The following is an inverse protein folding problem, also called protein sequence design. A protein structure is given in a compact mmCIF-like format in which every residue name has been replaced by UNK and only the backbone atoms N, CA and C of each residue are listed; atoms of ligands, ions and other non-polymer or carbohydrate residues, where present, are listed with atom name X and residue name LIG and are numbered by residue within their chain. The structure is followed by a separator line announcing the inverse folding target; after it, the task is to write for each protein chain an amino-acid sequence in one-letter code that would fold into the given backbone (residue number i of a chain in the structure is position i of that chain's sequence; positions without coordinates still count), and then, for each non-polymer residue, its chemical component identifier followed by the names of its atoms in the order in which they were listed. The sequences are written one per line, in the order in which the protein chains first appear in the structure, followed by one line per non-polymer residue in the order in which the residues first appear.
data_IF_596488287357
#
_entry.id   IF_596488287357
#
_cell.length_a   1.000
_cell.length_b   1.000
_cell.length_c   1.000
_cell.angle_alpha   90.00
_cell.angle_beta   90.00
_cell.angle_gamma   90.00
#
_symmetry.space_group_name_H-M   'P 1'
#
loop_
_entity.id
_entity.type
_entity.pdbx_description
1 polymer ?
#
# COMPACT_ATOMS: atom_id res chain seq x y z
N UNK A 1 -17.21 -28.93 17.77
CA UNK A 1 -17.76 -27.18 17.57
C UNK A 1 -17.97 -27.17 16.14
N UNK A 2 -19.47 -27.25 15.80
CA UNK A 2 -19.63 -27.05 14.66
C UNK A 2 -18.96 -25.07 14.35
N UNK A 3 -18.11 -24.99 13.36
CA UNK A 3 -18.14 -23.71 13.25
C UNK A 3 -18.60 -23.08 12.11
N UNK A 4 -19.79 -22.39 12.52
CA UNK A 4 -20.52 -21.55 11.72
C UNK A 4 -19.42 -20.44 11.01
N UNK A 5 -20.20 -20.00 9.58
CA UNK A 5 -19.29 -19.49 8.87
C UNK A 5 -19.73 -17.66 9.06
N UNK A 6 -19.01 -17.28 9.25
CA UNK A 6 -19.35 -15.43 9.75
C UNK A 6 -19.53 -14.98 8.59
N UNK A 7 -21.14 -15.08 7.62
CA UNK A 7 -21.15 -14.24 6.89
C UNK A 7 -21.94 -13.15 6.96
N UNK A 8 -21.85 -12.26 6.05
CA UNK A 8 -22.62 -11.06 5.56
C UNK A 8 -22.85 -10.91 4.10
N UNK A 9 -24.22 -10.57 4.42
CA UNK A 9 -24.60 -10.61 2.87
C UNK A 9 -24.69 -9.19 1.83
N UNK A 10 -24.47 -9.25 0.65
CA UNK A 10 -24.29 -8.35 -0.07
C UNK A 10 -24.39 -6.98 0.28
N UNK A 11 -26.05 -6.89 0.99
CA UNK A 11 -26.30 -5.26 0.80
C UNK A 11 -25.10 -4.47 1.79
N UNK A 12 -25.29 -5.61 3.36
CA UNK A 12 -24.53 -4.97 4.43
C UNK A 12 -23.02 -4.97 3.82
N UNK A 13 -22.49 -5.68 3.49
CA UNK A 13 -21.22 -5.07 2.78
C UNK A 13 -20.96 -4.14 2.06
N UNK A 14 -21.88 -4.08 0.99
CA UNK A 14 -21.76 -2.76 0.14
C UNK A 14 -22.21 -1.26 0.75
N UNK A 15 -22.71 -1.16 2.12
CA UNK A 15 -23.05 -0.87 3.11
C UNK A 15 -22.31 -0.34 3.85
N UNK A 16 -21.29 -1.28 4.33
CA UNK A 16 -20.13 -1.22 5.80
C UNK A 16 -18.80 -0.51 4.81
N UNK A 17 -18.89 0.61 5.67
CA UNK A 17 -17.46 1.66 5.79
C UNK A 17 -16.44 1.03 6.14
N UNK A 18 -15.54 0.32 5.57
CA UNK A 18 -13.81 -0.58 5.83
C UNK A 18 -13.17 0.70 5.33
N UNK A 19 -12.20 0.19 6.77
CA UNK A 19 -10.82 1.29 6.05
C UNK A 19 -9.81 1.12 5.26
N UNK A 20 -9.44 2.05 3.96
CA UNK A 20 -8.72 1.60 2.93
C UNK A 20 -7.42 0.88 3.45
N UNK A 21 -7.31 -0.01 2.63
CA UNK A 21 -5.60 -0.57 2.90
C UNK A 21 -4.56 0.50 2.67
N UNK A 22 -3.96 0.26 3.90
CA UNK A 22 -2.69 1.13 3.83
C UNK A 22 -1.43 0.56 3.53
N UNK A 23 -1.25 0.62 2.39
CA UNK A 23 0.07 0.60 2.16
C UNK A 23 1.52 0.47 3.17
N UNK A 24 2.08 0.07 2.82
CA UNK A 24 3.67 0.13 3.18
C UNK A 24 4.67 0.64 2.37
N UNK A 25 4.69 -0.03 0.84
CA UNK A 25 5.12 1.39 -0.36
C UNK A 25 3.40 1.22 -0.67
N UNK A 26 3.49 2.45 -0.91
CA UNK A 26 2.36 2.79 -1.63
C UNK A 26 2.25 2.36 -3.55
N UNK A 27 1.05 1.81 -3.71
CA UNK A 27 0.35 1.37 -4.73
C UNK A 27 1.42 -0.05 -5.67
N UNK A 28 2.41 -0.77 -4.21
CA UNK A 28 3.41 -1.10 -4.50
C UNK A 28 3.85 -2.51 -3.67
N UNK A 29 3.41 -2.44 -2.06
CA UNK A 29 3.47 -3.28 -1.28
C UNK A 29 2.51 -3.20 -0.17
N UNK A 30 1.04 -3.70 -0.33
CA UNK A 30 0.08 -3.90 0.52
C UNK A 30 0.70 -4.74 2.20
N UNK A 31 -0.20 -4.55 3.00
CA UNK A 31 0.65 -6.11 3.89
C UNK A 31 -0.30 -7.19 3.46
N UNK A 32 0.64 -8.42 3.79
CA UNK A 32 0.25 -9.71 2.80
C UNK A 32 1.60 -10.40 2.77
N UNK A 33 1.61 -11.19 2.03
CA UNK A 33 2.52 -12.04 1.24
C UNK A 33 3.06 -11.61 -0.04
N UNK A 34 4.43 -11.06 -0.19
CA UNK A 34 5.19 -10.83 -1.60
C UNK A 34 6.02 -11.84 -1.69
N UNK A 35 6.44 -11.84 -3.16
CA UNK A 35 7.71 -12.92 -3.28
C UNK A 35 8.07 -11.91 -4.55
N UNK A 36 9.67 -11.38 -4.22
CA UNK A 36 10.56 -10.97 -4.93
C UNK A 36 11.63 -11.64 -5.85
N UNK A 37 11.33 -12.39 -6.55
CA UNK A 37 11.75 -12.91 -7.95
C UNK A 37 12.68 -12.34 -8.91
N UNK A 38 13.97 -13.38 -9.81
CA UNK A 38 14.61 -13.07 -10.61
C UNK A 38 15.82 -13.91 -10.70
N UNK A 39 16.71 -14.20 -11.75
CA UNK A 39 17.82 -14.04 -11.61
C UNK A 39 18.85 -14.51 -10.87
N UNK A 40 19.83 -15.64 -10.45
CA UNK A 40 20.53 -15.10 -9.98
C UNK A 40 21.70 -14.20 -10.15
N UNK A 41 22.07 -13.43 -9.28
CA UNK A 41 22.64 -12.52 -9.14
C UNK A 41 22.24 -11.15 -9.53
N UNK A 42 21.21 -11.07 -10.23
CA UNK A 42 20.36 -9.91 -10.69
C UNK A 42 20.41 -8.41 -9.33
N UNK A 43 20.62 -9.17 -8.47
CA UNK A 43 20.47 -7.58 -7.44
C UNK A 43 19.30 -7.56 -6.61
N UNK A 44 18.65 -8.38 -6.68
CA UNK A 44 16.91 -8.69 -5.59
C UNK A 44 17.62 -8.28 -4.33
N UNK A 45 18.81 -9.11 -3.73
CA UNK A 45 18.93 -8.56 -2.53
C UNK A 45 19.53 -7.28 -2.29
N UNK A 46 20.17 -6.36 -3.02
CA UNK A 46 20.30 -5.30 -2.94
C UNK A 46 18.95 -4.62 -2.88
N UNK A 47 17.99 -4.57 -3.79
CA UNK A 47 16.74 -3.64 -4.48
C UNK A 47 15.86 -4.25 -2.62
N UNK A 48 16.04 -5.60 -1.83
CA UNK A 48 15.22 -6.09 -0.78
C UNK A 48 15.82 -5.32 0.24
N UNK A 49 16.99 -5.03 0.70
CA UNK A 49 17.64 -4.59 1.78
C UNK A 49 17.44 -3.01 1.54
N UNK A 50 17.77 -2.85 0.42
CA UNK A 50 17.53 -0.75 0.21
C UNK A 50 15.59 -0.89 0.97
N UNK A 51 15.00 -1.50 0.07
CA UNK A 51 13.06 -1.77 0.46
C UNK A 51 13.27 -1.58 1.82
N UNK A 52 13.94 -1.92 2.64
CA UNK A 52 13.78 -2.09 4.25
C UNK A 52 14.34 -0.67 5.19
N UNK A 53 15.51 -0.47 3.79
CA UNK A 53 15.97 0.80 4.79
C UNK A 53 15.37 1.96 4.32
N UNK A 54 14.70 2.29 3.33
CA UNK A 54 13.62 2.88 3.01
C UNK A 54 12.29 3.14 3.89
N UNK A 55 11.98 1.82 4.08
CA UNK A 55 10.15 1.97 4.91
C UNK A 55 11.05 2.00 6.48
N UNK A 56 11.85 1.73 7.04
CA UNK A 56 12.43 1.96 8.34
C UNK A 56 12.92 3.60 8.57
N UNK A 57 13.27 4.44 7.92
CA UNK A 57 13.44 5.28 7.85
C UNK A 57 12.15 6.31 7.29
N UNK A 58 10.82 6.13 6.74
CA UNK A 58 10.15 6.24 6.13
C UNK A 58 10.78 7.42 4.43
N UNK A 59 11.07 7.21 4.10
CA UNK A 59 12.02 7.55 3.01
C UNK A 59 10.79 7.10 2.00
N UNK A 60 10.87 7.71 0.48
CA UNK A 60 10.08 7.72 -0.40
C UNK A 60 11.12 6.18 -1.35
N UNK A 61 9.97 4.94 -1.68
CA UNK A 61 10.77 3.99 -2.24
C UNK A 61 10.42 4.28 -3.65
N UNK A 62 11.64 5.18 -4.47
CA UNK A 62 11.08 5.72 -5.41
C UNK A 62 10.35 6.94 -5.44
N UNK A 63 9.18 7.32 -6.27
CA UNK A 63 8.21 8.17 -6.56
C UNK A 63 6.99 7.56 -5.10
N UNK A 64 6.90 6.67 -4.84
CA UNK A 64 5.87 5.95 -4.05
C UNK A 64 5.99 6.38 -2.80
N UNK A 65 5.20 6.56 -1.64
CA UNK A 65 5.40 7.43 -0.39
C UNK A 65 5.60 6.08 0.44
N UNK A 66 6.18 5.99 1.65
CA UNK A 66 6.06 4.53 2.48
C UNK A 66 5.58 5.34 3.78
N UNK A 67 5.12 3.70 4.10
CA UNK A 67 4.58 4.16 5.71
C UNK A 67 5.58 3.62 6.27
N UNK A 68 6.29 4.52 7.40
CA UNK A 68 7.33 4.43 8.52
C UNK A 68 7.30 3.50 9.31
N UNK A 69 7.99 2.21 9.32
CA UNK A 69 8.45 1.54 11.09
C UNK A 69 9.47 0.95 10.73
N UNK A 70 9.87 -0.18 11.93
CA UNK A 70 10.72 -1.55 11.58
C UNK A 70 10.35 -2.35 10.85
N UNK A 71 11.54 -2.51 9.87
CA UNK A 71 11.59 -3.26 8.93
C UNK A 71 12.66 -4.72 9.52
N UNK A 72 12.63 -5.98 9.50
CA UNK A 72 13.41 -6.56 9.56
C UNK A 72 13.89 -7.35 8.33
N UNK A 73 15.23 -7.64 8.25
CA UNK A 73 15.70 -8.42 6.64
C UNK A 73 16.53 -9.73 7.72
N UNK A 74 15.72 -10.79 7.20
CA UNK A 74 16.50 -11.62 7.52
C UNK A 74 17.59 -12.50 6.47
N UNK A 75 19.05 -11.94 6.26
CA UNK A 75 19.94 -12.22 5.08
C UNK A 75 20.64 -13.52 5.31
N UNK A 76 19.56 -14.71 5.12
CA UNK A 76 19.73 -16.12 5.29
C UNK A 76 21.20 -16.27 4.51
N UNK A 77 21.40 -16.51 3.82
CA UNK A 77 23.03 -16.51 2.84
C UNK A 77 24.22 -15.43 2.84
N UNK A 78 23.53 -14.12 3.95
CA UNK A 78 24.79 -13.64 3.88
C UNK A 78 25.60 -13.72 5.52
N UNK A 79 26.49 -12.87 5.59
CA UNK A 79 27.29 -12.56 7.06
C UNK A 79 26.83 -11.09 7.51
N UNK A 80 26.70 -10.92 8.91
CA UNK A 80 26.70 -9.33 9.57
C UNK A 80 27.57 -8.82 8.89
N UNK A 81 28.52 -8.92 8.50
CA UNK A 81 30.06 -8.01 7.53
C UNK A 81 29.47 -7.77 6.37
N UNK A 82 29.16 -8.93 5.91
CA UNK A 82 28.57 -8.90 4.30
C UNK A 82 27.20 -7.35 4.62
N UNK A 83 26.48 -7.61 5.04
CA UNK A 83 25.50 -7.01 5.10
C UNK A 83 25.38 -5.52 5.89
N UNK A 84 26.65 -4.98 6.73
CA UNK A 84 27.36 -3.87 6.82
C UNK A 84 27.64 -3.11 5.93
N UNK A 85 28.89 -3.99 5.13
CA UNK A 85 28.92 -3.51 3.94
C UNK A 85 28.18 -3.07 2.58
N UNK A 86 27.44 -3.46 2.27
CA UNK A 86 25.73 -3.10 2.05
C UNK A 86 25.56 -2.08 2.16
N UNK A 87 24.86 -2.02 3.37
CA UNK A 87 24.38 -1.05 4.56
C UNK A 87 25.27 0.58 3.42
N UNK A 88 26.66 0.61 4.10
CA UNK A 88 27.64 1.31 3.59
C UNK A 88 27.12 1.77 2.40
N UNK A 89 26.89 0.86 1.72
CA UNK A 89 26.94 1.33 0.42
C UNK A 89 25.44 2.45 0.22
N UNK A 90 24.83 2.36 0.71
CA UNK A 90 23.31 2.67 0.78
C UNK A 90 22.52 3.61 1.22
N UNK A 91 23.59 4.05 2.54
CA UNK A 91 23.67 5.64 3.60
C UNK A 91 24.70 5.52 4.44
N UNK A 92 24.60 6.63 5.14
CA UNK A 92 25.50 7.04 5.89
C UNK A 92 24.81 7.12 7.23
N UNK A 93 23.53 7.54 7.07
CA UNK A 93 22.46 7.85 8.10
C UNK A 93 22.08 6.53 8.79
N UNK A 94 22.04 7.14 10.42
CA UNK A 94 21.25 6.18 11.37
C UNK A 94 20.02 5.02 10.47
N UNK A 95 19.87 4.00 10.74
CA UNK A 95 18.71 3.48 10.56
C UNK A 95 18.31 2.49 11.62
N UNK A 96 17.73 3.50 12.92
CA UNK A 96 17.53 2.82 13.92
C UNK A 96 16.09 1.66 13.60
N UNK A 97 15.44 2.26 12.88
CA UNK A 97 14.49 0.94 12.87
C UNK A 97 14.48 0.08 12.06
N UNK A 98 15.60 -0.19 10.97
CA UNK A 98 16.32 -1.09 10.34
C UNK A 98 17.06 -2.74 11.38
N UNK A 99 16.26 -3.31 11.41
CA UNK A 99 16.59 -4.98 11.79
C UNK A 99 17.30 -5.63 11.29
N UNK A 100 18.43 -6.77 11.26
CA UNK A 100 19.26 -7.46 10.51
C UNK A 100 19.34 -8.55 11.16
N UNK A 101 18.88 -9.82 10.31
CA UNK A 101 19.59 -11.12 11.35
C UNK A 101 20.10 -12.53 9.90
N UNK A 102 20.99 -12.91 10.47
CA UNK A 102 21.66 -14.37 9.51
C UNK A 102 21.42 -15.49 9.73
N UNK A 103 20.32 -15.68 10.63
CA UNK A 103 19.84 -17.19 10.95
C UNK A 103 18.34 -16.68 11.52
N UNK A 104 17.97 -17.91 11.29
CA UNK A 104 16.29 -17.85 11.61
C UNK A 104 15.92 -19.77 11.18
N UNK A 105 14.75 -19.93 12.27
CA UNK A 105 14.47 -21.41 11.95
C UNK A 105 13.42 -21.72 11.05
N UNK A 106 13.27 -22.80 11.00
CA UNK A 106 12.32 -23.39 9.67
C UNK A 106 10.78 -23.21 9.67
N UNK A 107 10.06 -22.60 8.66
CA UNK A 107 8.79 -23.14 8.40
C UNK A 107 8.44 -24.80 9.20
N UNK A 108 7.60 -23.90 10.55
CA UNK A 108 6.83 -25.76 10.89
C UNK A 108 8.01 -26.37 12.16
N UNK A 109 9.44 -25.33 12.24
CA UNK A 109 10.06 -25.90 13.65
C UNK A 109 10.27 -24.52 14.66
N UNK A 110 10.21 -23.19 14.04
CA UNK A 110 10.02 -21.80 15.20
C UNK A 110 10.11 -20.53 14.83
N UNK A 111 9.85 -20.50 13.18
CA UNK A 111 10.48 -18.95 12.43
C UNK A 111 8.92 -18.15 12.96
N UNK A 112 7.73 -19.28 12.85
CA UNK A 112 6.30 -18.10 13.32
C UNK A 112 6.64 -17.40 14.74
N UNK A 113 6.81 -18.19 15.67
CA UNK A 113 7.45 -17.55 16.88
C UNK A 113 8.54 -16.79 17.25
N UNK A 114 9.60 -16.62 16.27
CA UNK A 114 10.48 -15.93 16.04
C UNK A 114 10.08 -14.58 15.54
N UNK A 115 8.83 -14.37 14.18
CA UNK A 115 8.64 -13.53 14.15
C UNK A 115 7.48 -12.84 14.84
N UNK A 116 5.98 -13.34 15.50
CA UNK A 116 5.77 -12.96 16.71
C UNK A 116 6.45 -12.25 17.65
N UNK A 117 7.36 -12.63 17.87
CA UNK A 117 8.38 -12.20 19.18
C UNK A 117 9.15 -11.17 18.66
N UNK A 118 9.28 -10.93 17.63
CA UNK A 118 10.06 -9.93 17.21
C UNK A 118 8.69 -8.46 16.81
N UNK A 119 8.11 -9.03 16.16
CA UNK A 119 6.48 -8.18 16.20
C UNK A 119 5.87 -7.40 17.15
N UNK A 120 6.10 -8.43 18.40
CA UNK A 120 5.82 -7.82 19.76
C UNK A 120 7.21 -6.55 20.49
N UNK A 121 8.06 -7.34 20.13
CA UNK A 121 8.96 -6.62 20.38
C UNK A 121 9.84 -5.31 19.85
N UNK A 122 9.19 -5.20 18.81
CA UNK A 122 8.82 -4.16 17.64
C UNK A 122 7.60 -3.65 17.10
N UNK A 123 6.32 -3.06 17.88
CA UNK A 123 5.41 -2.06 18.15
C UNK A 123 5.89 -1.26 16.70
N UNK A 124 4.78 -1.30 15.88
CA UNK A 124 4.35 -0.62 14.48
C UNK A 124 5.20 -1.30 13.39
N UNK A 125 5.76 -2.54 13.24
CA UNK A 125 6.10 -3.25 12.44
C UNK A 125 6.24 -3.12 11.24
N UNK A 126 6.23 -3.24 9.78
CA UNK A 126 5.47 -2.72 8.97
C UNK A 126 6.48 -3.79 7.57
N UNK A 127 7.55 -4.36 7.91
CA UNK A 127 7.98 -5.41 6.57
C UNK A 127 9.42 -6.02 7.56
N UNK A 128 8.52 -7.29 6.83
CA UNK A 128 9.85 -8.20 7.32
C UNK A 128 10.15 -9.09 5.55
N UNK A 129 12.01 -9.26 5.40
CA UNK A 129 11.83 -9.74 4.21
C UNK A 129 12.78 -10.91 4.47
N UNK A 130 12.90 -11.83 3.84
CA UNK A 130 13.62 -13.34 3.76
C UNK A 130 14.09 -13.69 2.70
N UNK A 131 15.19 -13.56 2.89
CA UNK A 131 16.64 -13.43 1.61
C UNK A 131 17.15 -14.72 1.78
N UNK A 132 17.25 -15.70 1.92
CA UNK A 132 16.33 -16.50 0.59
C UNK A 132 14.98 -17.41 1.06
N UNK A 133 13.86 -17.43 0.87
CA UNK A 133 12.91 -18.26 0.69
C UNK A 133 13.15 -19.51 1.09
N UNK A 134 14.24 -20.30 0.09
CA UNK A 134 14.68 -21.45 -0.19
C UNK A 134 15.37 -22.20 1.38
N UNK A 135 16.03 -21.13 2.49
CA UNK A 135 16.65 -21.42 3.77
C UNK A 135 15.93 -21.45 4.87
N UNK A 136 14.51 -21.18 4.49
CA UNK A 136 13.37 -21.60 5.71
C UNK A 136 12.36 -22.57 5.17
N UNK A 137 12.48 -22.96 4.31
CA UNK A 137 11.42 -24.29 3.86
C UNK A 137 11.65 -25.85 4.57
N UNK A 138 10.52 -26.08 5.08
CA UNK A 138 10.03 -26.98 5.48
C UNK A 138 10.54 -28.42 5.07
N UNK A 139 11.01 -29.40 5.61
CA UNK A 139 11.90 -30.24 5.10
C UNK A 139 10.78 -31.27 4.89
N UNK A 140 10.21 -31.67 3.80
CA UNK A 140 8.82 -32.65 3.60
C UNK A 140 9.43 -33.65 2.37
N UNK A 141 9.31 -34.70 2.70
CA UNK A 141 8.87 -36.15 1.31
C UNK A 141 8.21 -35.77 -0.04
N UNK A 142 7.01 -35.06 0.56
CA UNK A 142 5.74 -34.90 0.31
C UNK A 142 5.91 -34.28 -1.43
N UNK A 143 4.74 -34.25 -1.69
CA UNK A 143 4.48 -33.74 -3.40
C UNK A 143 4.94 -32.19 -2.88
N UNK A 144 6.14 -31.40 -4.30
CA UNK A 144 6.74 -30.01 -4.28
C UNK A 144 5.73 -29.19 -4.13
N UNK A 145 4.57 -29.60 -4.92
CA UNK A 145 3.39 -28.92 -4.94
C UNK A 145 3.05 -28.25 -3.55
N UNK A 146 2.62 -29.43 -3.18
CA UNK A 146 1.61 -29.66 -2.08
C UNK A 146 2.67 -28.92 -0.55
N UNK A 147 3.78 -28.98 -0.84
CA UNK A 147 4.91 -28.06 0.01
C UNK A 147 4.97 -27.15 -0.40
N UNK A 148 4.95 -26.65 -1.05
CA UNK A 148 4.95 -25.21 -1.59
C UNK A 148 3.86 -24.51 -1.41
N UNK A 149 2.72 -24.98 -1.69
CA UNK A 149 1.50 -24.32 -0.88
C UNK A 149 1.68 -24.45 0.45
N UNK A 150 1.64 -24.84 1.21
CA UNK A 150 1.69 -25.36 2.44
C UNK A 150 2.50 -24.00 3.39
N UNK A 151 3.89 -23.91 2.85
CA UNK A 151 5.25 -23.03 3.06
C UNK A 151 4.41 -21.47 3.00
N UNK A 152 4.09 -21.87 1.93
CA UNK A 152 3.57 -19.86 1.23
C UNK A 152 2.28 -20.05 2.57
N UNK A 153 1.22 -20.49 2.16
CA UNK A 153 0.15 -20.73 3.24
C UNK A 153 0.36 -20.19 4.28
N UNK A 154 0.97 -20.67 5.45
CA UNK A 154 1.76 -20.50 6.35
C UNK A 154 2.08 -18.78 6.70
N UNK A 155 3.22 -18.75 5.73
CA UNK A 155 3.43 -17.29 5.84
C UNK A 155 2.42 -16.13 5.77
N UNK A 156 2.29 -16.32 4.56
CA UNK A 156 0.52 -15.47 4.07
C UNK A 156 -0.23 -15.24 5.50
N UNK A 157 -0.79 -17.01 6.54
CA UNK A 157 -1.41 -16.63 7.48
C UNK A 157 -0.42 -15.71 8.33
N UNK A 158 0.68 -15.79 9.08
CA UNK A 158 1.36 -14.67 9.77
C UNK A 158 1.55 -13.53 9.11
N UNK A 159 1.57 -13.22 7.97
CA UNK A 159 1.34 -11.53 7.02
C UNK A 159 0.25 -11.25 7.77
N UNK A 160 -1.04 -11.72 7.07
CA UNK A 160 -2.35 -11.50 7.54
C UNK A 160 -2.75 -11.26 9.29
N UNK A 161 -2.53 -12.56 9.75
CA UNK A 161 -2.79 -12.12 11.77
C UNK A 161 -2.22 -10.70 11.81
N UNK A 162 -0.57 -10.44 11.79
CA UNK A 162 -0.04 -9.31 11.77
C UNK A 162 -0.25 -7.85 11.39
N UNK A 163 -0.85 -8.06 10.13
CA UNK A 163 -0.98 -6.98 9.11
C UNK A 163 0.11 -6.65 8.58
N UNK A 164 1.46 -7.20 8.72
CA UNK A 164 2.29 -6.75 7.98
C UNK A 164 2.72 -7.15 6.79
N UNK A 165 3.35 -6.75 5.41
CA UNK A 165 4.66 -6.74 4.61
C UNK A 165 5.50 -7.90 5.34
N UNK A 166 5.54 -9.43 4.35
CA UNK A 166 6.30 -10.28 4.08
C UNK A 166 6.71 -10.53 3.18
N UNK A 167 7.80 -10.01 2.38
CA UNK A 167 8.53 -10.66 1.18
C UNK A 167 9.48 -11.56 1.02
N UNK A 168 9.62 -12.50 0.64
CA UNK A 168 10.50 -13.65 0.47
C UNK A 168 10.90 -13.41 -1.49
N UNK A 169 12.05 -13.15 -1.16
CA UNK A 169 13.46 -13.37 -2.21
C UNK A 169 13.46 -14.80 -3.06
N UNK A 170 13.39 -15.19 -3.88
CA UNK A 170 12.58 -16.60 -4.64
C UNK A 170 14.04 -16.19 -5.77
N UNK A 171 14.07 -18.05 -6.80
CA UNK A 171 14.57 -17.48 -8.33
C UNK A 171 13.94 -18.06 -9.08
N UNK A 172 14.32 -17.57 -10.24
CA UNK A 172 13.30 -17.58 -11.21
C UNK A 172 14.06 -19.24 -12.15
N UNK A 173 12.60 -19.75 -12.16
CA UNK A 173 13.12 -21.32 -13.33
C UNK A 173 14.43 -20.64 -14.49
N UNK A 174 14.60 -21.68 -14.68
CA UNK A 174 15.50 -21.88 -16.09
C UNK A 174 15.32 -21.48 -17.80
N UNK A 175 13.98 -22.09 -17.44
CA UNK A 175 13.10 -22.00 -18.74
C UNK A 175 12.68 -20.35 -18.96
N UNK A 176 12.88 -20.02 -20.28
CA UNK A 176 12.22 -18.31 -20.42
C UNK A 176 10.83 -19.14 -21.24
N UNK A 177 9.70 -17.82 -20.69
CA UNK A 177 8.49 -17.56 -20.53
C UNK A 177 8.07 -16.11 -21.25
N UNK A 178 7.74 -16.02 -22.04
CA UNK A 178 7.03 -14.99 -22.15
C UNK A 178 6.53 -14.10 -21.35
N UNK A 179 5.34 -14.70 -20.16
CA UNK A 179 4.94 -13.93 -19.04
C UNK A 179 6.07 -13.99 -18.01
N UNK A 180 6.50 -13.22 -17.06
CA UNK A 180 7.57 -13.17 -16.37
C UNK A 180 6.99 -13.92 -14.62
N UNK A 181 5.64 -13.91 -14.93
CA UNK A 181 5.00 -14.45 -13.63
C UNK A 181 5.40 -16.33 -13.71
N UNK A 182 5.18 -16.35 -14.95
CA UNK A 182 5.75 -17.73 -14.84
C UNK A 182 6.52 -18.65 -14.86
N UNK A 183 7.58 -17.72 -14.92
CA UNK A 183 9.17 -17.91 -14.38
C UNK A 183 9.46 -18.21 -13.54
N UNK A 184 8.40 -17.47 -12.34
CA UNK A 184 9.10 -17.90 -10.80
C UNK A 184 9.46 -19.40 -10.70
N UNK A 185 10.46 -19.67 -9.71
CA UNK A 185 10.59 -21.12 -9.87
C UNK A 185 10.13 -21.65 -8.51
N UNK A 186 9.78 -23.13 -8.94
CA UNK A 186 8.93 -23.97 -8.01
C UNK A 186 7.57 -24.23 -8.96
N UNK A 187 6.29 -24.60 -7.91
CA UNK A 187 5.20 -24.49 -8.49
C UNK A 187 3.90 -23.32 -8.74
N UNK A 188 2.73 -23.57 -9.05
CA UNK A 188 1.94 -22.72 -9.31
C UNK A 188 1.73 -22.03 -8.11
N UNK A 189 1.70 -23.29 -7.08
CA UNK A 189 0.94 -23.12 -5.59
C UNK A 189 2.33 -21.98 -4.93
N UNK A 190 3.28 -21.45 -5.64
CA UNK A 190 3.86 -20.74 -4.77
C UNK A 190 3.56 -19.23 -5.41
N UNK A 191 3.17 -19.02 -6.54
CA UNK A 191 2.41 -17.71 -7.49
C UNK A 191 1.16 -17.73 -6.81
N UNK A 192 0.21 -18.38 -6.61
CA UNK A 192 -1.14 -18.76 -6.73
C UNK A 192 -1.50 -18.10 -4.90
N UNK A 193 -0.84 -18.33 -4.16
CA UNK A 193 -0.83 -17.85 -2.72
C UNK A 193 -0.53 -16.43 -2.26
N UNK A 194 0.31 -15.80 -2.69
CA UNK A 194 1.01 -14.96 -2.85
C UNK A 194 0.04 -13.55 -3.12
N UNK A 195 -0.03 -12.52 -2.79
CA UNK A 195 -0.89 -11.08 -2.56
C UNK A 195 -0.04 -10.46 -3.87
N UNK A 196 0.69 -10.29 -3.83
CA UNK A 196 2.16 -9.54 -4.89
C UNK A 196 3.13 -10.69 -5.49
N UNK A 197 3.49 -10.28 -6.76
CA UNK A 197 4.26 -11.22 -7.53
C UNK A 197 5.34 -10.00 -8.18
N UNK A 198 6.77 -9.86 -7.50
CA UNK A 198 7.64 -8.60 -8.16
C UNK A 198 8.64 -9.69 -8.99
N UNK A 199 8.69 -9.52 -10.19
CA UNK A 199 9.99 -10.34 -11.13
C UNK A 199 10.88 -8.98 -11.61
N UNK A 200 12.07 -8.66 -10.96
CA UNK A 200 12.85 -8.18 -11.43
C UNK A 200 13.74 -9.28 -12.65
N UNK A 201 13.54 -8.36 -13.93
CA UNK A 201 14.52 -9.02 -15.00
C UNK A 201 15.41 -8.19 -15.98
N UNK A 202 16.18 -8.79 -16.47
CA UNK A 202 17.42 -7.73 -17.44
C UNK A 202 17.50 -8.64 -18.57
N UNK A 203 17.58 -7.70 -19.49
CA UNK A 203 17.73 -8.51 -20.97
C UNK A 203 19.00 -8.89 -21.21
N UNK A 204 19.95 -8.63 -20.36
CA UNK A 204 21.19 -8.76 -20.37
C UNK A 204 21.72 -8.90 -18.86
N UNK A 205 22.78 -10.27 -18.39
CA UNK A 205 23.60 -9.75 -17.36
C UNK A 205 24.43 -8.84 -16.98
N UNK A 206 25.08 -8.12 -17.98
CA UNK A 206 25.88 -7.41 -17.65
C UNK A 206 25.56 -5.43 -18.22
N UNK A 207 23.56 -5.68 -18.29
CA UNK A 207 23.08 -4.09 -18.32
C UNK A 207 22.98 -3.76 -17.04
N UNK A 208 23.25 -2.99 -16.63
CA UNK A 208 22.50 -2.17 -15.23
C UNK A 208 21.13 -1.78 -15.47
N UNK A 209 20.45 -1.67 -16.50
CA UNK A 209 18.58 -2.05 -16.92
C UNK A 209 18.20 -3.12 -16.48
N UNK A 210 17.16 -3.02 -15.60
CA UNK A 210 16.52 -3.94 -15.54
C UNK A 210 14.85 -3.46 -15.52
N UNK A 211 13.73 -4.31 -15.92
CA UNK A 211 12.17 -4.35 -15.21
C UNK A 211 12.06 -5.06 -14.23
N UNK A 212 11.26 -4.21 -13.73
CA UNK A 212 10.48 -4.82 -12.31
C UNK A 212 9.22 -4.96 -12.85
N UNK A 213 8.50 -5.94 -12.92
CA UNK A 213 7.26 -6.36 -13.52
C UNK A 213 6.66 -6.76 -12.23
N UNK A 214 5.06 -6.10 -11.78
CA UNK A 214 4.44 -6.29 -10.54
C UNK A 214 3.42 -6.44 -10.81
N UNK A 215 2.66 -7.47 -10.30
CA UNK A 215 1.12 -8.28 -10.55
C UNK A 215 0.74 -8.77 -9.00
N UNK A 216 -0.19 -7.96 -8.68
CA UNK A 216 -1.25 -8.41 -7.35
C UNK A 216 -2.51 -8.10 -7.57
N UNK A 217 -3.00 -8.68 -5.88
CA UNK A 217 -4.32 -8.34 -6.14
C UNK A 217 -4.83 -6.94 -5.73
N UNK A 218 -4.30 -6.38 -4.89
CA UNK A 218 -4.23 -4.91 -4.60
C UNK A 218 -3.52 -3.75 -5.42
N UNK A 219 -2.65 -4.26 -6.50
CA UNK A 219 -2.14 -3.37 -6.99
C UNK A 219 -2.61 -3.56 -8.69
N UNK A 220 -2.10 -2.59 -9.55
CA UNK A 220 -2.74 -2.52 -10.47
C UNK A 220 -1.27 -3.01 -11.23
N UNK A 221 -1.35 -3.82 -12.35
CA UNK A 221 -0.34 -4.41 -13.06
C UNK A 221 0.74 -3.22 -13.71
N UNK A 222 2.28 -3.51 -13.69
CA UNK A 222 2.91 -2.50 -13.93
C UNK A 222 4.36 -2.98 -13.80
N UNK A 223 5.37 -1.93 -14.85
CA UNK A 223 6.55 -2.85 -15.16
C UNK A 223 6.97 -1.31 -14.97
N UNK A 224 8.11 -1.44 -13.90
CA UNK A 224 9.10 0.11 -13.48
C UNK A 224 10.26 -0.59 -14.38
N UNK A 225 10.82 0.38 -14.81
CA UNK A 225 12.38 0.45 -16.00
C UNK A 225 13.28 1.08 -14.30
N UNK A 226 14.43 0.05 -14.20
CA UNK A 226 15.27 0.62 -13.33
C UNK A 226 16.54 0.68 -13.88
N UNK A 227 17.49 1.45 -13.12
CA UNK A 227 19.05 1.58 -13.68
C UNK A 227 19.94 1.44 -12.02
N UNK A 228 20.42 0.14 -12.23
CA UNK A 228 21.31 -0.01 -11.13
C UNK A 228 22.69 0.78 -10.72
N UNK A 229 22.75 1.66 -9.99
CA UNK A 229 23.64 2.64 -9.57
C UNK A 229 24.78 1.72 -9.19
N UNK A 230 26.38 1.49 -9.99
CA UNK A 230 27.07 0.79 -9.32
C UNK A 230 27.51 1.41 -8.17
N UNK A 231 27.79 2.88 -7.90
CA UNK A 231 28.25 3.47 -6.64
C UNK A 231 27.50 3.44 -5.13
N UNK A 232 26.26 3.62 -5.63
CA UNK A 232 25.54 3.64 -4.37
C UNK A 232 24.90 1.89 -4.19
N UNK A 233 24.98 1.11 -5.07
CA UNK A 233 24.06 -0.04 -5.30
C UNK A 233 22.85 -0.23 -5.29
N UNK A 234 22.23 0.69 -5.77
CA UNK A 234 20.69 0.82 -5.19
C UNK A 234 19.84 1.16 -6.85
N UNK A 235 18.90 0.35 -7.14
CA UNK A 235 17.90 0.71 -8.15
C UNK A 235 17.45 1.95 -8.29
N UNK A 236 17.80 2.65 -8.88
CA UNK A 236 17.29 4.11 -9.43
C UNK A 236 16.07 3.85 -10.25
N UNK A 237 14.65 4.44 -10.38
CA UNK A 237 13.58 4.67 -10.97
C UNK A 237 13.85 5.14 -12.50
N UNK A 238 13.29 4.68 -13.49
CA UNK A 238 13.65 5.86 -14.53
C UNK A 238 12.21 5.54 -15.03
N UNK A 239 11.31 5.29 -15.31
CA UNK A 239 9.67 5.44 -15.57
C UNK A 239 9.03 3.95 -15.54
N UNK A 240 7.76 4.28 -15.54
CA UNK A 240 6.76 3.02 -14.84
C UNK A 240 5.91 2.82 -16.11
N UNK A 241 5.57 1.89 -16.48
CA UNK A 241 3.73 1.76 -17.65
C UNK A 241 2.76 2.28 -17.76
N UNK A 242 2.63 2.25 -16.08
CA UNK A 242 1.11 3.24 -15.45
C UNK A 242 1.58 4.74 -15.79
N UNK A 243 1.03 5.16 -16.83
CA UNK A 243 1.09 6.42 -17.65
C UNK A 243 -0.19 7.28 -16.09
N UNK A 244 0.80 7.86 -14.91
CA UNK A 244 -0.29 8.28 -14.08
C UNK A 244 -1.85 8.34 -13.92
N UNK A 245 -2.92 7.10 -13.85
CA UNK A 245 -4.33 7.29 -13.85
C UNK A 245 -4.59 8.06 -12.82
N UNK A 246 -3.35 8.73 -11.61
CA UNK A 246 -4.13 9.70 -10.80
C UNK A 246 -4.06 10.70 -11.00
N UNK A 247 -3.58 11.59 -12.58
CA UNK A 247 -4.08 12.74 -13.29
C UNK A 247 -5.49 12.70 -13.29
N UNK A 248 -6.17 11.42 -14.20
CA UNK A 248 -7.53 11.14 -13.75
C UNK A 248 -8.64 10.90 -12.20
N UNK A 249 -7.62 10.11 -11.79
CA UNK A 249 -8.44 10.32 -10.28
C UNK A 249 -8.56 11.87 -9.23
N UNK A 250 -7.19 12.10 -9.48
CA UNK A 250 -7.18 13.24 -8.72
C UNK A 250 -7.98 14.40 -9.53
N UNK A 251 -8.10 14.29 -10.76
CA UNK A 251 -9.57 15.30 -11.70
C UNK A 251 -10.74 14.80 -10.70
N UNK A 252 -11.03 13.45 -10.44
CA UNK A 252 -12.42 13.12 -9.72
C UNK A 252 -12.79 14.15 -8.46
N UNK A 253 -11.76 14.19 -7.75
CA UNK A 253 -12.08 14.71 -6.38
C UNK A 253 -12.00 16.56 -6.99
N UNK A 254 -10.96 16.81 -7.80
CA UNK A 254 -10.98 18.15 -8.25
C UNK A 254 -12.79 18.52 -9.46
N UNK A 255 -12.89 17.88 -9.92
CA UNK A 255 -14.33 17.64 -10.98
C UNK A 255 -15.25 17.56 -9.75
N UNK A 256 -15.54 17.07 -9.11
CA UNK A 256 -16.47 17.19 -7.66
C UNK A 256 -16.46 18.12 -6.95
N UNK A 257 -15.22 19.05 -6.34
CA UNK A 257 -15.52 20.59 -6.01
C UNK A 257 -15.92 21.12 -7.25
N UNK A 258 -15.06 21.36 -8.64
CA UNK A 258 -15.94 22.53 -9.03
C UNK A 258 -17.17 22.35 -9.18
N UNK A 259 -17.55 21.08 -9.39
CA UNK A 259 -19.30 20.82 -9.84
C UNK A 259 -19.96 21.31 -8.77
N UNK A 260 -19.43 21.07 -7.17
CA UNK A 260 -20.14 21.31 -5.88
C UNK A 260 -19.74 22.74 -5.73
N UNK A 261 -18.92 23.48 -6.47
CA UNK A 261 -18.85 25.16 -6.26
C UNK A 261 -19.64 25.84 -6.80
N UNK A 262 -19.79 25.27 -7.85
CA UNK A 262 -20.62 25.83 -8.57
C UNK A 262 -22.50 25.63 -8.22
N UNK A 263 -22.66 24.05 -7.73
CA UNK A 263 -24.16 23.71 -7.91
C UNK A 263 -24.59 23.58 -6.05
N UNK A 264 -23.97 23.93 -5.39
CA UNK A 264 -23.74 24.13 -3.96
C UNK A 264 -24.23 22.60 -3.64
N UNK A 265 -25.03 21.80 -3.98
CA UNK A 265 -25.00 20.26 -3.15
C UNK A 265 -25.57 19.53 -4.28
N UNK A 266 -25.48 18.21 -4.48
CA UNK A 266 -26.24 17.22 -4.90
C UNK A 266 -26.51 15.79 -3.97
N UNK A 267 -27.73 15.61 -4.41
CA UNK A 267 -28.52 14.56 -3.70
C UNK A 267 -28.99 14.04 -5.29
N UNK A 268 -28.88 12.43 -5.26
CA UNK A 268 -28.73 11.45 -6.45
C UNK A 268 -28.43 9.92 -6.47
N UNK A 269 -28.42 9.34 -7.41
CA UNK A 269 -27.66 8.06 -7.44
C UNK A 269 -26.40 8.67 -8.13
N UNK A 270 -25.22 7.60 -7.75
CA UNK A 270 -23.91 7.54 -8.59
C UNK A 270 -23.98 7.53 -10.17
N UNK A 271 -25.25 7.42 -11.00
CA UNK A 271 -25.63 7.49 -12.48
C UNK A 271 -25.90 8.79 -12.83
N UNK A 272 -26.56 9.47 -11.73
CA UNK A 272 -26.87 10.64 -12.32
C UNK A 272 -25.67 11.84 -11.83
N UNK A 273 -25.23 11.17 -10.78
CA UNK A 273 -23.41 11.97 -10.68
C UNK A 273 -22.71 12.24 -11.79
N UNK A 274 -22.60 10.90 -12.06
CA UNK A 274 -21.84 10.57 -13.22
C UNK A 274 -21.73 11.33 -14.60
N UNK A 275 -23.36 11.48 -14.78
CA UNK A 275 -24.10 11.93 -16.11
C UNK A 275 -23.68 13.68 -15.96
N UNK A 276 -23.89 14.35 -14.54
CA UNK A 276 -23.59 15.86 -14.08
C UNK A 276 -22.13 15.89 -14.62
N UNK A 277 -21.17 15.08 -14.35
CA UNK A 277 -20.12 15.28 -14.32
C UNK A 277 -19.06 15.36 -15.74
N UNK A 278 -19.96 14.65 -16.50
CA UNK A 278 -19.59 14.52 -18.17
C UNK A 278 -19.18 16.51 -18.49
N UNK A 279 -19.85 17.19 -17.47
CA UNK A 279 -19.52 19.04 -17.73
C UNK A 279 -18.04 19.41 -17.39
N UNK A 280 -17.58 18.74 -16.95
CA UNK A 280 -15.96 19.11 -15.85
C UNK A 280 -14.95 17.95 -15.41
N UNK A 281 -15.33 16.56 -16.43
CA UNK A 281 -14.46 15.40 -17.00
C UNK A 281 -14.49 15.39 -18.47
N UNK A 282 -13.35 15.15 -18.73
CA UNK A 282 -12.70 14.81 -20.01
C UNK A 282 -13.77 13.36 -20.40
N UNK A 283 -14.14 12.72 -19.53
CA UNK A 283 -14.52 11.00 -19.94
C UNK A 283 -15.32 10.60 -18.98
N UNK A 284 -16.45 10.06 -19.74
CA UNK A 284 -17.55 9.74 -18.76
C UNK A 284 -17.65 8.05 -17.57
N UNK A 285 -17.50 8.90 -16.39
CA UNK A 285 -16.82 8.37 -15.21
C UNK A 285 -17.61 7.17 -15.07
N UNK A 286 -17.60 5.59 -14.80
CA UNK A 286 -17.68 4.21 -14.56
C UNK A 286 -19.18 4.79 -12.96
N UNK A 287 -20.41 4.55 -13.00
CA UNK A 287 -20.77 5.25 -11.58
C UNK A 287 -20.15 4.02 -10.39
N UNK A 288 -20.02 3.09 -10.93
CA UNK A 288 -19.09 2.22 -9.61
C UNK A 288 -18.12 2.76 -9.08
N UNK A 289 -16.89 3.21 -9.95
CA UNK A 289 -16.13 3.50 -9.97
C UNK A 289 -15.78 5.33 -9.56
N UNK A 290 -16.36 6.20 -9.41
CA UNK A 290 -17.34 7.43 -9.16
C UNK A 290 -17.58 7.17 -7.74
N UNK A 291 -18.37 5.96 -7.62
CA UNK A 291 -18.91 5.73 -5.58
C UNK A 291 -17.76 5.47 -5.14
N UNK A 292 -16.85 4.50 -5.55
CA UNK A 292 -15.31 3.86 -4.95
C UNK A 292 -14.46 5.16 -4.72
N UNK A 293 -14.33 5.79 -5.36
CA UNK A 293 -13.36 6.83 -5.53
C UNK A 293 -13.66 7.96 -4.27
N UNK A 294 -14.92 8.57 -4.64
CA UNK A 294 -15.81 8.99 -3.39
C UNK A 294 -15.69 8.97 -2.07
N UNK A 295 -15.83 7.46 -1.85
CA UNK A 295 -15.29 6.65 -0.76
C UNK A 295 -13.75 6.74 0.24
N UNK A 296 -12.91 6.58 -1.24
CA UNK A 296 -11.41 6.39 -0.85
C UNK A 296 -10.83 7.81 -0.49
N UNK A 297 -11.42 8.89 -1.45
CA UNK A 297 -11.47 10.46 -0.91
C UNK A 297 -12.18 11.18 -0.28
N UNK A 298 -12.66 10.03 0.77
CA UNK A 298 -13.87 11.08 1.64
C UNK A 298 -13.18 12.20 2.40
N UNK A 299 -11.73 11.97 2.89
CA UNK A 299 -11.17 12.90 3.61
C UNK A 299 -10.75 14.14 3.27
N UNK A 300 -9.77 14.05 2.01
CA UNK A 300 -10.04 14.81 1.21
C UNK A 300 -10.69 16.03 0.68
N UNK A 301 -12.04 15.23 0.37
CA UNK A 301 -13.55 16.15 0.32
C UNK A 301 -13.28 16.70 1.12
N UNK A 302 -13.69 16.45 2.46
CA UNK A 302 -13.69 17.14 3.76
C UNK A 302 -12.61 18.19 3.62
N UNK A 303 -11.51 18.09 3.70
CA UNK A 303 -10.47 19.01 3.87
C UNK A 303 -10.56 20.56 2.71
N UNK A 304 -11.13 19.45 1.47
CA UNK A 304 -12.07 20.68 0.42
C UNK A 304 -12.85 21.60 0.70
N UNK A 305 -13.49 21.13 2.20
CA UNK A 305 -14.94 21.32 2.70
C UNK A 305 -15.94 20.89 1.83
N UNK A 306 -15.85 19.91 1.26
CA UNK A 306 -17.23 19.36 0.79
C UNK A 306 -17.91 17.89 1.21
N UNK A 307 -18.76 18.01 2.08
CA UNK A 307 -19.69 16.52 2.78
C UNK A 307 -19.77 16.08 1.61
N UNK A 308 -19.62 14.77 2.02
CA UNK A 308 -19.83 13.34 1.46
C UNK A 308 -20.39 12.46 2.36
N UNK A 309 -22.10 12.21 1.82
CA UNK A 309 -22.49 10.92 2.72
C UNK A 309 -23.16 10.29 2.04
N UNK A 310 -22.96 8.65 2.24
CA UNK A 310 -24.75 7.60 1.49
C UNK A 310 -25.33 8.06 2.12
N UNK A 311 -26.69 7.47 1.40
CA UNK A 311 -27.77 7.09 2.32
C UNK A 311 -28.50 6.18 1.52
N UNK A 312 -29.43 5.57 1.96
CA UNK A 312 -30.50 4.52 1.00
C UNK A 312 -32.00 5.01 1.50
N UNK A 313 -32.71 5.32 0.30
CA UNK A 313 -33.88 5.35 0.24
C UNK A 313 -34.67 4.70 -0.72
N UNK A 314 -35.80 4.37 -0.35
CA UNK A 314 -36.70 3.11 -1.45
C UNK A 314 -35.91 2.26 -2.59
N UNK A 315 -34.87 1.63 -1.79
CA UNK A 315 -34.19 0.44 -2.57
C UNK A 315 -32.84 0.91 -3.28
N UNK A 316 -33.09 2.09 -3.55
CA UNK A 316 -31.62 2.85 -4.23
C UNK A 316 -30.46 3.35 -3.37
N UNK A 317 -29.23 3.62 -3.69
CA UNK A 317 -28.51 3.95 -2.79
C UNK A 317 -28.00 5.52 -3.75
N UNK A 318 -28.20 6.48 -2.47
CA UNK A 318 -27.66 7.81 -2.45
C UNK A 318 -27.06 8.39 -2.25
N UNK A 319 -26.20 8.95 -3.30
CA UNK A 319 -24.90 10.21 -2.96
C UNK A 319 -25.19 11.36 -2.46
N UNK A 320 -24.71 12.02 -1.29
CA UNK A 320 -25.03 13.36 -1.09
C UNK A 320 -24.13 13.87 -0.73
N UNK A 321 -23.64 15.58 -1.07
CA UNK A 321 -22.69 16.33 -1.89
C UNK A 321 -23.08 17.30 -1.28
N UNK A 322 -22.31 17.84 -0.30
CA UNK A 322 -22.92 19.97 -0.20
C UNK A 322 -21.45 20.41 0.13
N UNK A 323 -21.56 21.46 -0.12
CA UNK A 323 -20.33 22.37 0.29
C UNK A 323 -20.69 22.77 2.06
N UNK A 324 -19.87 22.45 2.86
CA UNK A 324 -19.15 23.12 3.64
C UNK A 324 -19.36 24.39 3.98
N UNK A 325 -19.96 25.10 4.68
CA UNK A 325 -19.82 26.92 5.11
C UNK A 325 -18.52 27.04 5.78
N UNK A 326 -17.71 27.46 4.84
CA UNK A 326 -16.25 28.12 6.35
C UNK A 326 -16.77 28.74 7.04
N UNK A 327 -16.21 28.23 8.55
CA UNK A 327 -17.10 28.89 9.50
C UNK A 327 -16.05 29.89 9.64
N UNK A 328 -16.27 31.40 10.32
CA UNK A 328 -15.57 32.51 10.26
C UNK A 328 -14.59 32.20 11.67
N UNK A 329 -13.41 31.10 11.50
CA UNK A 329 -12.56 31.31 12.62
C UNK A 329 -11.24 31.83 12.18
N UNK A 330 -10.95 32.74 11.04
CA UNK A 330 -9.68 33.43 10.88
C UNK A 330 -10.16 35.21 11.53
N UNK A 331 -10.08 35.15 12.69
CA UNK A 331 -9.99 36.40 13.39
C UNK A 331 -10.19 36.37 14.56
N UNK A 332 -8.63 35.97 15.54
CA UNK A 332 -8.64 36.27 16.48
C UNK A 332 -6.67 35.59 16.60
N UNK A 333 -6.32 36.55 15.75
CA UNK A 333 -4.63 36.79 15.81
C UNK A 333 -4.61 38.21 15.43
N UNK A 334 -4.81 39.19 16.20
CA UNK A 334 -4.01 40.31 15.91
C UNK A 334 -5.06 41.31 16.50
N UNK A 335 -5.12 41.43 18.18
CA UNK A 335 -5.15 42.51 18.37
C UNK A 335 -4.95 42.42 19.99
N UNK A 336 -3.87 42.45 20.57
CA UNK A 336 -2.90 42.70 21.55
C UNK A 336 -2.02 43.85 21.21
N UNK A 337 -2.88 45.05 21.83
CA UNK A 337 -2.47 46.34 22.39
C UNK A 337 -3.25 47.06 22.01
N UNK A 338 -4.00 47.59 22.76
CA UNK A 338 -4.48 49.42 23.77
C UNK A 338 -5.90 48.54 24.24
N UNK A 339 -5.75 48.82 25.53
CA UNK A 339 -6.40 49.25 26.66
C UNK A 339 -7.50 50.35 26.34
N UNK A 340 -8.93 49.77 25.78
CA UNK A 340 -9.82 50.73 26.69
C UNK A 340 -11.71 49.79 26.81
N UNK A 341 -12.06 50.06 27.77
CA UNK A 341 -13.04 49.54 28.42
C UNK A 341 -14.15 50.03 27.47
N UNK A 342 -15.23 49.27 27.07
CA UNK A 342 -16.37 49.23 26.55
C UNK A 342 -17.63 48.54 27.21
N UNK A 343 -18.34 48.76 28.31
CA UNK A 343 -19.69 48.33 28.72
C UNK A 343 -20.63 47.74 27.50
N UNK A 344 -21.54 46.35 27.58
CA UNK A 344 -22.39 46.19 26.59
C UNK A 344 -23.51 46.77 27.44
N UNK A 345 -24.59 47.23 26.56
CA UNK A 345 -25.72 47.59 26.33
C UNK A 345 -26.86 46.22 26.07
N UNK A 346 -27.09 45.69 27.22
CA UNK A 346 -28.31 44.72 26.67
C UNK A 346 -29.92 45.53 26.39
N UNK A 347 -29.92 44.47 25.50
CA UNK A 347 -31.65 44.82 24.52
C UNK A 347 -32.47 44.05 25.12
N UNK A 348 -33.59 44.17 25.49
CA UNK A 348 -34.59 43.47 26.27
C UNK A 348 -35.42 42.42 25.10
N UNK A 349 -35.73 41.27 25.42
CA UNK A 349 -36.54 40.41 24.94
C UNK A 349 -38.29 40.62 24.70
N UNK A 350 -38.76 40.79 23.60
CA UNK A 350 -40.10 40.68 23.60
C UNK A 350 -40.74 39.68 23.81
N UNK A 351 -41.81 39.69 24.21
CA UNK A 351 -43.24 38.53 25.11
C UNK A 351 -43.93 37.67 24.03
N UNK A 352 -44.43 36.68 24.40
CA UNK A 352 -45.05 35.66 24.00
C UNK A 352 -46.13 36.02 23.68
N UNK A 353 -46.96 36.01 22.58
CA UNK A 353 -48.20 35.84 22.29
C UNK A 353 -48.24 34.21 21.26
#
# INVERSE_FOLDING_TARGET
MNKEFNVIDGETLLDTEFAPIEFIVEKLIAPGLHILSGAPKMGKSWLAFWLCLQVSKGEPVWNFKTKQGPTLYLGLEDSIPRLQDRLSYMTYDAAKELFVATVAENIGTGIKEQIRNFVASHPGTNLIVIDTFQRIRSISNDNAYAVDYKDIGFLKQIADELKIAIILVHHLRKEKHEDPVAMVSGTSGITGAADTILVLDKSKRSSNNATLCCVGRDIEYREIELHFDKPTKVWEFVKDSVENPEILLENIVADVFEFIKENHSFAGTPSELSELLLGYCKEKIVPSVLSRELNKNKRELAEQGIRYEKKRSNGKRLIFLSAVPQSQNDVRQSADSDGNSYIPITVPADPVE
#
